data_IF_498816570737
#
_entry.id   IF_498816570737
#
_cell.length_a   1.000
_cell.length_b   1.000
_cell.length_c   1.000
_cell.angle_alpha   90.00
_cell.angle_beta   90.00
_cell.angle_gamma   90.00
#
_symmetry.space_group_name_H-M   'P 1'
#
loop_
_entity.id
_entity.type
_entity.pdbx_description
1 polymer ?
#
# COMPACT_ATOMS: atom_id res chain seq x y z
N UNK A 1 -3.28 12.99 -7.38
CA UNK A 1 -3.21 11.70 -6.50
C UNK A 1 -2.08 10.31 -6.98
N UNK A 2 -1.75 9.76 -6.79
CA UNK A 2 -1.31 8.44 -6.76
C UNK A 2 -2.21 7.46 -7.07
N UNK A 3 -1.98 6.32 -7.71
CA UNK A 3 -2.90 5.46 -7.84
C UNK A 3 -2.13 3.79 -6.87
N UNK A 4 -3.16 3.37 -6.02
CA UNK A 4 -2.81 1.56 -5.43
C UNK A 4 -2.81 1.22 -6.56
N UNK A 5 -1.60 0.23 -6.81
CA UNK A 5 -1.81 -1.21 -7.46
C UNK A 5 -1.40 -2.21 -6.59
N UNK A 6 -2.27 -3.59 -6.83
CA UNK A 6 -2.34 -4.75 -6.36
C UNK A 6 -0.90 -5.46 -6.65
N UNK A 7 0.18 -5.97 -6.35
CA UNK A 7 1.41 -6.62 -6.64
C UNK A 7 0.89 -7.65 -6.27
N UNK A 8 1.38 -8.74 -6.93
CA UNK A 8 1.81 -10.00 -6.97
C UNK A 8 3.06 -10.21 -7.04
N UNK A 9 3.36 -11.03 -5.18
CA UNK A 9 5.28 -11.05 -5.13
C UNK A 9 5.39 -12.79 -5.43
N UNK A 10 6.44 -12.92 -5.93
CA UNK A 10 6.90 -14.16 -6.48
C UNK A 10 8.68 -14.33 -5.87
N UNK A 11 9.06 -15.24 -5.59
CA UNK A 11 10.12 -15.45 -4.43
C UNK A 11 10.79 -17.17 -5.17
N UNK A 12 11.66 -16.95 -5.99
CA UNK A 12 12.32 -17.95 -6.61
C UNK A 12 11.11 -18.38 -8.07
N UNK A 13 10.49 -17.51 -8.35
CA UNK A 13 9.38 -18.19 -9.44
C UNK A 13 8.41 -18.47 -9.10
N UNK A 14 7.56 -18.67 -7.95
CA UNK A 14 6.32 -19.20 -6.85
C UNK A 14 5.78 -17.89 -6.34
N UNK A 15 4.73 -17.97 -6.57
CA UNK A 15 3.81 -16.90 -6.11
C UNK A 15 3.86 -17.42 -4.55
N UNK A 16 4.34 -15.99 -3.83
CA UNK A 16 4.88 -15.79 -2.68
C UNK A 16 3.52 -14.84 -1.67
N UNK A 17 2.48 -13.99 -2.52
CA UNK A 17 1.46 -13.48 -1.81
C UNK A 17 1.48 -12.28 -2.63
N UNK A 18 0.85 -11.43 -1.61
CA UNK A 18 0.40 -9.92 -2.29
C UNK A 18 1.37 -8.82 -1.73
N UNK A 19 1.19 -7.59 -2.20
CA UNK A 19 1.34 -6.30 -1.25
C UNK A 19 1.30 -5.12 -2.09
N UNK A 20 1.22 -3.88 -1.39
CA UNK A 20 0.72 -2.80 -2.37
C UNK A 20 1.79 -2.39 -3.15
N UNK A 21 1.89 -1.67 -4.11
CA UNK A 21 2.99 -0.58 -4.91
C UNK A 21 2.02 0.37 -5.46
N UNK A 22 2.95 1.54 -5.70
CA UNK A 22 2.24 2.52 -6.48
C UNK A 22 3.73 2.93 -7.31
N UNK A 23 3.48 3.27 -8.51
CA UNK A 23 4.03 3.68 -9.38
C UNK A 23 4.76 2.23 -9.76
N UNK A 24 4.40 1.51 -9.84
CA UNK A 24 5.41 -0.05 -10.27
C UNK A 24 6.08 -0.65 -8.77
N UNK A 25 6.33 0.14 -8.02
CA UNK A 25 7.48 0.08 -6.90
C UNK A 25 6.34 -0.26 -5.41
N UNK A 26 6.84 -1.55 -4.91
CA UNK A 26 6.44 -2.11 -3.84
C UNK A 26 6.39 -0.86 -2.61
N UNK A 27 6.09 -0.76 -1.78
CA UNK A 27 5.88 -0.02 -0.58
C UNK A 27 6.24 -0.53 0.71
N UNK A 28 7.23 -0.02 1.29
CA UNK A 28 8.11 -0.44 2.01
C UNK A 28 7.41 -1.05 3.19
N UNK A 29 7.79 -1.70 4.36
CA UNK A 29 7.47 -1.56 5.90
C UNK A 29 6.46 -2.71 5.86
N UNK A 30 5.60 -2.92 4.62
CA UNK A 30 4.26 -3.88 5.01
C UNK A 30 4.71 -5.41 5.73
N UNK A 31 4.09 -5.62 6.58
CA UNK A 31 4.15 -6.45 7.16
C UNK A 31 2.86 -7.78 7.41
N UNK A 32 2.19 -7.40 6.45
CA UNK A 32 0.13 -7.93 6.61
C UNK A 32 -0.35 -7.64 5.54
N UNK A 33 -1.22 -8.39 4.88
CA UNK A 33 -1.95 -7.86 3.93
C UNK A 33 -3.15 -8.93 4.10
N UNK A 34 -4.39 -8.23 4.16
CA UNK A 34 -5.72 -8.98 4.23
C UNK A 34 -6.47 -8.74 3.07
N UNK A 35 -7.35 -9.15 2.28
CA UNK A 35 -7.96 -9.09 1.04
C UNK A 35 -9.55 -9.41 1.58
N UNK A 36 -10.48 -8.74 1.80
CA UNK A 36 -12.31 -9.16 2.34
C UNK A 36 -12.89 -8.74 0.96
N UNK A 37 -13.18 -10.11 0.69
CA UNK A 37 -14.56 -10.15 -0.37
C UNK A 37 -15.52 -10.66 0.24
N UNK A 38 -16.49 -9.77 -0.05
CA UNK A 38 -18.19 -10.22 0.15
C UNK A 38 -18.79 -10.01 -0.51
N UNK A 39 -20.11 -10.74 -1.22
CA UNK A 39 -21.47 -10.80 -1.59
C UNK A 39 -22.07 -9.35 -1.75
N UNK A 40 -21.63 -8.92 -3.61
CA UNK A 40 -22.64 -7.63 -3.55
C UNK A 40 -21.43 -6.30 -3.29
N UNK A 41 -20.32 -6.68 -2.81
CA UNK A 41 -19.38 -5.33 -2.62
C UNK A 41 -17.97 -5.37 -3.39
N UNK A 42 -17.53 -4.40 -3.69
CA UNK A 42 -15.99 -4.40 -3.98
C UNK A 42 -15.24 -5.20 -2.82
N UNK A 43 -14.34 -5.77 -3.30
CA UNK A 43 -13.01 -6.25 -2.74
C UNK A 43 -12.29 -5.22 -1.86
N UNK A 44 -11.99 -5.49 -0.56
CA UNK A 44 -11.58 -4.15 -0.14
C UNK A 44 -9.94 -5.17 0.41
N UNK A 45 -8.85 -4.51 0.76
CA UNK A 45 -7.74 -4.32 1.14
C UNK A 45 -7.58 -4.09 2.50
N UNK A 46 -6.99 -4.54 3.48
CA UNK A 46 -6.55 -4.09 4.35
C UNK A 46 -4.55 -4.21 4.95
N UNK A 47 -3.70 -3.42 5.03
CA UNK A 47 -2.22 -3.68 4.54
C UNK A 47 -2.33 -2.58 6.20
N UNK A 48 -0.59 -3.73 7.01
CA UNK A 48 -0.56 -3.06 7.69
C UNK A 48 0.87 -2.69 8.05
N UNK A 49 1.52 -1.50 8.01
CA UNK A 49 2.96 -1.36 7.80
C UNK A 49 3.66 -1.21 9.25
N UNK A 50 4.76 -1.47 9.35
CA UNK A 50 5.81 -1.12 10.66
C UNK A 50 5.93 0.24 10.19
N UNK A 51 5.35 0.95 11.28
CA UNK A 51 6.17 2.37 11.26
C UNK A 51 7.44 2.48 12.62
N UNK A 52 8.89 2.25 11.46
CA UNK A 52 10.34 2.57 12.19
C UNK A 52 10.80 3.93 12.38
N UNK A 53 11.84 3.79 13.05
CA UNK A 53 12.39 5.47 13.37
C UNK A 53 12.89 6.07 12.03
N UNK A 54 12.93 5.33 11.14
CA UNK A 54 13.08 6.25 9.84
C UNK A 54 12.05 6.75 9.22
N UNK A 55 10.82 6.56 8.95
CA UNK A 55 9.25 6.74 8.47
C UNK A 55 8.89 7.71 9.88
N UNK A 56 9.07 7.58 11.04
CA UNK A 56 8.72 8.76 11.88
C UNK A 56 9.78 9.87 12.16
N UNK A 57 10.80 9.65 11.81
CA UNK A 57 11.95 11.38 12.34
C UNK A 57 11.90 11.53 10.86
N UNK A 58 11.17 11.26 9.90
CA UNK A 58 10.79 12.49 8.63
C UNK A 58 9.60 12.16 7.93
N UNK A 59 9.09 12.48 8.52
CA UNK A 59 7.46 12.65 8.07
C UNK A 59 7.16 14.08 7.10
N UNK A 60 6.08 13.26 6.14
CA UNK A 60 5.79 13.96 4.53
C UNK A 60 4.42 15.03 5.32
N UNK A 61 4.36 16.05 5.15
CA UNK A 61 2.96 16.87 5.50
C UNK A 61 2.58 16.86 3.74
N UNK A 62 1.18 16.28 4.07
CA UNK A 62 0.89 16.73 2.67
C UNK A 62 -0.91 17.60 2.52
N UNK A 63 -0.76 19.23 2.26
CA UNK A 63 -1.54 19.44 2.09
C UNK A 63 -2.78 19.45 1.08
N UNK A 64 -4.04 18.90 1.84
CA UNK A 64 -5.42 18.81 0.79
C UNK A 64 -5.69 20.08 0.17
N UNK A 65 -5.29 21.19 0.76
CA UNK A 65 -6.34 22.38 -0.34
C UNK A 65 -5.69 23.30 -0.69
N UNK A 66 -5.19 22.99 -2.30
CA UNK A 66 -4.95 23.73 -2.90
C UNK A 66 -6.21 24.58 -3.35
N UNK A 67 -6.53 25.44 -2.75
CA UNK A 67 -7.44 26.57 -3.48
C UNK A 67 -6.43 27.73 -4.18
N UNK A 68 -6.06 26.99 -5.56
CA UNK A 68 -5.88 28.37 -6.55
C UNK A 68 -7.15 29.29 -7.18
N UNK A 69 -6.81 30.60 -6.66
CA UNK A 69 -7.28 31.54 -7.45
C UNK A 69 -6.61 32.39 -7.67
#
# INVERSE_FOLDING_TARGET
MKQIQLAHLYKHGRFYGYGIAVDGQLLSNQVSINIETKPNQLPRVCVDFNLDCEVVNNPVDIELNNKEI
#
